data_IF_146134706611
#
_entry.id   IF_146134706611
#
_cell.length_a   1.000
_cell.length_b   1.000
_cell.length_c   1.000
_cell.angle_alpha   90.00
_cell.angle_beta   90.00
_cell.angle_gamma   90.00
#
_symmetry.space_group_name_H-M   'P 1'
#
loop_
_entity.id
_entity.type
_entity.pdbx_description
1 polymer ?
#
# COMPACT_ATOMS: atom_id res chain seq x y z
N UNK A 1 5.02 -15.77 24.22
CA UNK A 1 4.04 -15.27 23.20
C UNK A 1 4.87 -13.60 22.87
N UNK A 2 5.77 -13.75 21.76
CA UNK A 2 6.63 -12.74 21.63
C UNK A 2 6.16 -11.94 21.02
N UNK A 3 5.38 -10.34 21.94
CA UNK A 3 4.64 -9.66 21.08
C UNK A 3 5.00 -8.81 20.03
N UNK A 4 6.05 -8.86 19.56
CA UNK A 4 6.82 -8.09 18.68
C UNK A 4 6.66 -8.23 17.64
N UNK A 5 6.37 -10.04 17.08
CA UNK A 5 6.34 -10.43 15.87
C UNK A 5 5.08 -10.60 15.49
N UNK A 6 4.15 -9.68 16.50
CA UNK A 6 2.22 -9.72 16.34
C UNK A 6 2.06 -8.23 15.83
N UNK A 7 3.09 -7.59 15.90
CA UNK A 7 2.74 -5.92 15.64
C UNK A 7 3.52 -5.44 14.14
N UNK A 8 4.61 -6.30 13.48
CA UNK A 8 5.58 -6.26 12.80
C UNK A 8 4.44 -6.90 11.48
N UNK A 9 3.74 -7.95 12.23
CA UNK A 9 2.76 -8.68 10.98
C UNK A 9 1.87 -7.76 10.66
N UNK A 10 1.22 -7.23 11.29
CA UNK A 10 -0.06 -6.56 11.65
C UNK A 10 0.40 -5.30 10.56
N UNK A 11 0.93 -4.51 10.54
CA UNK A 11 1.82 -3.26 10.48
C UNK A 11 1.85 -3.55 9.15
N UNK A 12 2.62 -4.72 8.21
CA UNK A 12 2.82 -4.96 7.12
C UNK A 12 1.75 -5.79 6.18
N UNK A 13 0.48 -6.57 6.64
CA UNK A 13 -0.99 -6.97 6.35
C UNK A 13 -1.78 -5.38 6.24
N UNK A 14 -1.43 -4.23 7.23
CA UNK A 14 -2.18 -3.24 6.96
C UNK A 14 -1.60 -2.41 5.92
N UNK A 15 -0.40 -2.46 5.75
CA UNK A 15 -0.12 -1.96 4.25
C UNK A 15 -0.18 -2.26 3.03
N UNK A 16 -0.14 -3.56 3.06
CA UNK A 16 -0.50 -4.44 1.78
C UNK A 16 -2.25 -4.50 1.62
N UNK A 17 -2.74 -4.60 2.32
CA UNK A 17 -4.41 -3.94 2.57
C UNK A 17 -4.41 -2.67 1.69
N UNK A 18 -3.47 -1.65 2.24
CA UNK A 18 -3.82 -0.20 1.88
C UNK A 18 -3.32 0.09 0.65
N UNK A 19 -2.59 -1.15 0.29
CA UNK A 19 -1.71 -0.97 -1.23
C UNK A 19 -3.08 -1.33 -2.04
N UNK A 20 -3.61 -2.59 -1.82
CA UNK A 20 -4.51 -2.95 -2.52
C UNK A 20 -6.31 -1.54 -2.41
N UNK A 21 -6.41 -1.34 -1.61
CA UNK A 21 -7.30 -0.14 -1.83
C UNK A 21 -6.75 0.85 -2.33
N UNK A 22 -5.98 1.32 -3.11
CA UNK A 22 -5.38 2.21 -3.42
C UNK A 22 -4.70 1.54 -4.86
N UNK A 23 -4.79 0.78 -5.35
CA UNK A 23 -5.31 -0.19 -6.46
C UNK A 23 -6.80 0.31 -6.88
N UNK A 24 -7.58 -0.32 -6.13
CA UNK A 24 -8.92 -0.24 -6.24
C UNK A 24 -9.24 1.31 -6.39
N UNK A 25 -8.87 2.59 -6.19
CA UNK A 25 -9.25 3.66 -6.10
C UNK A 25 -8.53 4.22 -7.81
N UNK A 26 -7.25 3.61 -7.81
CA UNK A 26 -6.71 3.83 -9.65
C UNK A 26 -7.53 3.54 -10.39
N UNK A 27 -8.33 2.32 -10.40
CA UNK A 27 -9.89 1.78 -11.20
C UNK A 27 -10.80 2.83 -11.82
N UNK A 28 -11.03 2.87 -10.02
CA UNK A 28 -12.22 3.82 -9.84
C UNK A 28 -12.05 5.38 -10.78
N UNK A 29 -10.39 5.85 -10.34
CA UNK A 29 -10.04 7.35 -11.32
C UNK A 29 -9.76 6.83 -12.32
N UNK A 30 -9.59 5.89 -13.16
CA UNK A 30 -9.70 5.80 -14.61
C UNK A 30 -11.18 5.92 -15.14
N UNK A 31 -12.03 6.20 -14.52
CA UNK A 31 -13.49 5.55 -15.17
C UNK A 31 -14.66 6.73 -14.37
N UNK A 32 -14.07 8.10 -13.98
CA UNK A 32 -14.30 8.89 -13.04
C UNK A 32 -15.03 10.38 -14.12
N UNK A 33 -15.19 10.26 -15.09
CA UNK A 33 -15.73 10.49 -16.20
C UNK A 33 -16.30 11.74 -15.91
N UNK A 34 -16.70 12.39 -14.89
CA UNK A 34 -17.00 13.48 -13.96
C UNK A 34 -15.59 14.57 -13.86
N UNK A 35 -14.58 13.96 -14.30
CA UNK A 35 -13.34 14.65 -14.09
C UNK A 35 -12.53 14.53 -15.44
N UNK A 36 -12.15 15.93 -15.76
CA UNK A 36 -10.85 15.93 -17.19
C UNK A 36 -9.65 14.88 -17.11
N UNK A 37 -9.78 14.60 -18.62
CA UNK A 37 -8.52 13.47 -18.73
C UNK A 37 -7.58 13.47 -17.95
N UNK A 38 -6.59 14.91 -18.37
CA UNK A 38 -6.01 14.98 -17.16
C UNK A 38 -5.87 14.49 -15.42
N UNK A 39 -7.07 15.36 -15.25
CA UNK A 39 -6.96 14.69 -13.95
C UNK A 39 -6.86 13.70 -13.55
N UNK A 40 -8.24 12.88 -14.33
CA UNK A 40 -8.10 11.54 -13.95
C UNK A 40 -6.52 11.09 -13.97
N UNK A 41 -5.63 11.16 -15.17
CA UNK A 41 -4.58 10.36 -15.13
C UNK A 41 -3.68 10.58 -13.58
N UNK A 42 -3.66 12.07 -13.54
CA UNK A 42 -2.73 12.79 -12.10
C UNK A 42 -2.91 11.57 -10.65
N UNK A 43 -5.04 11.60 -10.60
CA UNK A 43 -5.25 10.55 -9.55
C UNK A 43 -4.68 8.92 -9.94
N UNK A 44 -4.76 8.60 -11.58
CA UNK A 44 -4.71 7.13 -11.36
C UNK A 44 -2.97 7.22 -10.84
N UNK A 45 -2.18 8.21 -10.88
CA UNK A 45 -0.34 7.92 -10.89
C UNK A 45 -0.33 8.25 -9.57
N UNK A 46 -1.12 8.99 -8.88
CA UNK A 46 -0.89 9.34 -7.49
C UNK A 46 -1.16 8.05 -6.28
N UNK A 47 -2.50 7.59 -6.78
CA UNK A 47 -2.76 5.98 -6.12
C UNK A 47 -1.84 4.67 -6.36
N UNK A 48 -1.41 4.71 -7.81
CA UNK A 48 -0.54 3.65 -7.99
C UNK A 48 0.37 4.17 -7.24
N UNK A 49 1.68 5.27 -7.21
CA UNK A 49 2.57 5.39 -6.76
C UNK A 49 2.78 5.02 -5.06
N UNK A 50 1.32 5.49 -3.92
CA UNK A 50 1.12 5.37 -3.04
C UNK A 50 1.10 3.66 -2.78
N UNK A 51 0.16 2.82 -3.88
CA UNK A 51 0.46 1.64 -3.42
C UNK A 51 1.51 1.27 -3.34
N UNK A 52 2.77 1.18 -4.54
CA UNK A 52 3.94 0.87 -4.47
C UNK A 52 4.74 1.26 -3.44
N UNK A 53 4.52 2.51 -2.58
CA UNK A 53 5.04 2.89 -1.90
C UNK A 53 5.01 1.81 -0.67
N UNK A 54 3.46 1.38 -0.26
CA UNK A 54 3.09 0.75 0.62
C UNK A 54 3.27 -0.46 0.13
N UNK A 55 3.68 -1.11 -0.50
CA UNK A 55 4.62 -2.48 -0.90
C UNK A 55 5.29 -2.76 -0.30
N UNK A 56 6.60 -1.35 -1.10
CA UNK A 56 7.49 -1.38 -0.17
C UNK A 56 7.68 -1.32 1.49
N UNK A 57 6.75 -0.91 2.15
CA UNK A 57 6.52 -0.73 3.28
C UNK A 57 6.21 -2.20 4.17
N UNK A 58 5.48 -2.83 3.47
CA UNK A 58 4.85 -4.09 3.60
C UNK A 58 6.14 -4.99 4.00
N UNK A 59 7.26 -4.64 2.64
CA UNK A 59 8.07 -5.70 2.56
C UNK A 59 9.34 -5.78 3.77
N UNK A 60 9.29 -4.17 4.30
CA UNK A 60 10.14 -3.96 5.12
C UNK A 60 10.43 -4.27 6.55
N UNK A 61 8.72 -4.35 6.83
CA UNK A 61 8.25 -4.99 8.32
C UNK A 61 8.26 -6.61 7.98
N UNK A 62 8.13 -7.49 7.41
CA UNK A 62 8.17 -8.78 6.69
C UNK A 62 10.36 -8.97 7.33
N UNK A 63 10.84 -8.17 6.40
CA UNK A 63 12.14 -8.35 6.72
C UNK A 63 12.85 -8.03 8.20
N UNK A 64 12.54 -6.38 8.38
CA UNK A 64 12.51 -6.43 9.97
C UNK A 64 12.23 -7.29 11.19
N UNK A 65 11.54 -8.20 11.03
CA UNK A 65 11.15 -9.49 11.96
C UNK A 65 12.02 -10.14 11.39
N UNK A 66 12.10 -10.77 10.41
CA UNK A 66 13.40 -12.14 10.10
C UNK A 66 14.77 -11.57 10.86
N UNK A 67 15.13 -10.01 11.05
CA UNK A 67 16.69 -9.94 11.54
C UNK A 67 16.56 -9.37 12.85
N UNK A 68 15.53 -9.06 14.15
CA UNK A 68 15.18 -9.01 15.00
C UNK A 68 15.53 -9.90 15.99
N UNK A 69 15.96 -11.21 15.32
CA UNK A 69 16.22 -12.42 16.33
C UNK A 69 17.60 -12.65 16.74
N UNK A 70 17.79 -12.12 17.92
CA UNK A 70 19.37 -12.17 17.85
C UNK A 70 19.34 -12.32 19.34
#
# INVERSE_FOLDING_TARGET
MNATTDQGDAFGFKARWMAEKNREAADAARVAYNFPPSVREERVNYYLAEAARLDALADQCEQGDAHGGR
#
